data_IF_530021574577
#
_entry.id   IF_530021574577
#
_cell.length_a   1.000
_cell.length_b   1.000
_cell.length_c   1.000
_cell.angle_alpha   90.00
_cell.angle_beta   90.00
_cell.angle_gamma   90.00
#
_symmetry.space_group_name_H-M   'P 1'
#
loop_
_entity.id
_entity.type
_entity.pdbx_description
1 polymer ?
#
# COMPACT_ATOMS: atom_id res chain seq x y z
N UNK A 1 18.83 11.21 -13.60
CA UNK A 1 17.21 10.61 -12.26
C UNK A 1 16.18 11.10 -13.35
N UNK A 2 14.93 10.55 -13.55
CA UNK A 2 14.14 10.92 -14.08
C UNK A 2 13.57 12.15 -13.76
N UNK A 3 12.45 12.97 -14.94
CA UNK A 3 12.21 14.37 -14.38
C UNK A 3 10.72 14.00 -13.12
N UNK A 4 10.70 14.68 -12.09
CA UNK A 4 9.67 14.33 -11.27
C UNK A 4 7.82 14.97 -11.93
N UNK A 5 7.49 13.38 -11.27
CA UNK A 5 5.75 13.30 -11.93
C UNK A 5 5.48 12.63 -13.60
N UNK A 6 6.88 12.34 -14.19
CA UNK A 6 6.81 11.64 -15.00
C UNK A 6 6.56 9.92 -14.54
N UNK A 7 5.52 9.29 -14.99
CA UNK A 7 4.78 8.16 -14.59
C UNK A 7 5.88 7.53 -15.91
N UNK A 8 6.83 6.13 -15.03
CA UNK A 8 7.07 4.91 -15.50
C UNK A 8 6.15 4.07 -16.54
N UNK A 9 6.75 3.98 -17.46
CA UNK A 9 5.58 2.87 -18.33
C UNK A 9 5.62 1.18 -17.25
N UNK A 10 5.01 0.51 -17.53
CA UNK A 10 4.30 -0.87 -16.87
C UNK A 10 6.02 -1.45 -17.23
N UNK A 11 6.60 -1.58 -18.33
CA UNK A 11 8.07 -2.98 -18.35
C UNK A 11 8.80 -2.12 -17.69
N UNK A 12 9.20 -0.41 -17.85
CA UNK A 12 10.27 0.00 -16.85
C UNK A 12 9.75 -0.34 -14.96
N UNK A 13 8.40 -0.90 -14.40
CA UNK A 13 8.49 -0.71 -13.67
C UNK A 13 8.60 -1.92 -13.01
N UNK A 14 8.26 -3.09 -14.34
CA UNK A 14 8.68 -4.90 -14.00
C UNK A 14 10.50 -5.01 -13.51
N UNK A 15 10.62 -4.21 -15.03
CA UNK A 15 12.53 -4.49 -14.77
C UNK A 15 12.99 -3.83 -13.89
N UNK A 16 13.02 -2.18 -12.89
CA UNK A 16 13.17 -2.30 -11.77
C UNK A 16 12.98 -3.12 -10.48
N UNK A 17 11.67 -3.61 -10.53
CA UNK A 17 11.76 -4.40 -9.49
C UNK A 17 12.14 -5.81 -9.74
N UNK A 18 12.39 -6.33 -10.62
CA UNK A 18 13.02 -7.77 -11.14
C UNK A 18 15.06 -7.15 -10.13
N UNK A 19 15.30 -6.19 -10.56
CA UNK A 19 16.41 -5.23 -10.45
C UNK A 19 16.41 -5.77 -9.14
N UNK A 20 15.35 -4.83 -8.26
CA UNK A 20 15.44 -4.92 -6.85
C UNK A 20 15.15 -6.25 -6.03
N UNK A 21 14.48 -6.82 -6.38
CA UNK A 21 14.29 -8.23 -6.35
C UNK A 21 15.67 -9.56 -6.23
N UNK A 22 16.57 -9.19 -7.32
CA UNK A 22 17.60 -9.93 -7.74
C UNK A 22 18.93 -9.30 -7.13
N UNK A 23 19.30 -8.57 -6.77
CA UNK A 23 19.72 -7.53 -5.93
C UNK A 23 19.47 -7.95 -4.47
N UNK A 24 19.14 -8.54 -3.95
CA UNK A 24 18.46 -7.97 -2.67
C UNK A 24 18.15 -9.65 -2.25
N UNK A 25 18.71 -9.87 -1.38
CA UNK A 25 18.46 -11.08 -0.41
C UNK A 25 17.22 -11.41 0.78
N UNK A 26 17.25 -9.75 1.53
CA UNK A 26 16.30 -9.43 2.31
C UNK A 26 15.17 -7.77 1.33
N UNK A 27 13.97 -7.70 1.44
CA UNK A 27 13.37 -6.90 1.07
C UNK A 27 12.00 -7.01 1.50
N UNK A 28 11.62 -5.84 1.43
CA UNK A 28 10.07 -4.90 2.20
C UNK A 28 9.92 -4.45 0.83
N UNK A 29 8.22 -5.03 0.61
CA UNK A 29 7.77 -4.04 -0.90
C UNK A 29 6.28 -3.44 -0.40
N UNK A 30 6.09 -2.20 0.31
CA UNK A 30 4.72 -1.55 0.40
C UNK A 30 4.35 -1.23 -1.02
N UNK A 31 2.92 -1.17 -0.73
CA UNK A 31 2.38 -0.10 -1.78
C UNK A 31 0.90 -0.86 -1.99
N UNK A 32 0.48 -0.19 -3.40
CA UNK A 32 -1.47 -0.43 -3.22
C UNK A 32 -1.59 -1.32 -4.51
N UNK A 33 -0.52 -1.53 -5.06
CA UNK A 33 -0.16 -2.27 -6.68
C UNK A 33 -0.30 -3.75 -6.38
N UNK A 34 -0.76 -4.26 -7.50
CA UNK A 34 -0.95 -5.80 -7.33
C UNK A 34 -1.08 -5.99 -9.24
N UNK A 35 -1.63 -5.41 -9.84
CA UNK A 35 -1.70 -5.94 -10.78
C UNK A 35 0.10 -5.79 -11.82
N UNK A 36 1.31 -5.78 -11.27
CA UNK A 36 2.01 -6.25 -12.18
C UNK A 36 3.30 -6.55 -11.15
N UNK A 37 2.63 -7.38 -9.68
CA UNK A 37 4.05 -7.10 -8.31
C UNK A 37 3.99 -8.99 -8.95
N UNK A 38 3.51 -9.51 -9.28
CA UNK A 38 3.45 -10.90 -8.90
C UNK A 38 4.10 -11.65 -8.97
N UNK A 39 5.28 -11.26 -9.00
CA UNK A 39 6.76 -11.81 -9.09
C UNK A 39 7.34 -11.45 -7.06
N UNK A 40 6.52 -10.32 -6.95
CA UNK A 40 6.67 -10.19 -5.41
C UNK A 40 5.98 -11.13 -4.63
N UNK A 41 4.41 -11.51 -4.89
CA UNK A 41 3.91 -12.57 -4.33
C UNK A 41 4.61 -14.26 -4.33
N UNK A 42 5.10 -14.22 -5.40
CA UNK A 42 5.70 -15.69 -5.72
C UNK A 42 7.00 -15.57 -4.70
N UNK A 43 7.92 -14.75 -4.25
CA UNK A 43 9.02 -14.81 -4.04
C UNK A 43 8.48 -14.19 -2.34
N UNK A 44 7.66 -13.46 -2.08
CA UNK A 44 7.99 -13.25 -0.83
C UNK A 44 7.75 -14.42 0.22
N UNK A 45 8.01 -14.62 1.62
CA UNK A 45 8.09 -15.02 2.39
C UNK A 45 6.65 -15.06 3.07
N UNK A 46 6.38 -13.39 3.62
CA UNK A 46 4.95 -13.33 3.84
C UNK A 46 4.59 -11.93 3.44
N UNK A 47 3.08 -12.51 3.26
CA UNK A 47 2.19 -11.13 2.56
C UNK A 47 1.23 -10.52 3.44
N UNK A 48 1.35 -9.20 3.66
CA UNK A 48 0.41 -8.39 4.85
C UNK A 48 -0.95 -7.84 3.89
N UNK A 49 -1.56 -8.26 4.01
CA UNK A 49 -2.87 -7.43 3.65
C UNK A 49 -3.51 -6.44 4.39
N UNK A 50 -3.66 -5.36 4.48
CA UNK A 50 -4.13 -4.29 5.47
C UNK A 50 -5.48 -4.04 4.96
N UNK A 51 -6.39 -4.40 5.25
CA UNK A 51 -8.16 -4.74 5.03
C UNK A 51 -9.06 -4.01 6.08
N UNK A 52 -8.50 -2.71 6.13
CA UNK A 52 -9.01 -1.70 7.70
C UNK A 52 -10.19 -1.33 7.24
N UNK A 53 -11.25 -1.17 7.86
CA UNK A 53 -12.80 -0.78 7.87
C UNK A 53 -12.94 0.67 6.93
N UNK A 54 -13.69 1.39 5.87
CA UNK A 54 -13.63 2.24 4.78
C UNK A 54 -13.04 4.00 5.86
N UNK A 55 -14.13 3.41 6.83
CA UNK A 55 -14.40 5.17 7.66
C UNK A 55 -13.13 5.67 8.48
N UNK A 56 -12.22 4.43 8.89
CA UNK A 56 -10.43 4.46 9.05
C UNK A 56 -10.13 5.21 8.22
N UNK A 57 -9.86 4.62 6.70
CA UNK A 57 -9.29 5.31 5.67
C UNK A 57 -9.58 6.99 5.68
N UNK A 58 -10.95 6.89 5.50
CA UNK A 58 -11.62 8.21 4.99
C UNK A 58 -10.83 9.25 6.42
N UNK A 59 -11.41 9.00 7.42
CA UNK A 59 -10.81 9.74 8.10
C UNK A 59 -9.48 10.07 8.72
N UNK A 60 -8.68 8.91 8.69
CA UNK A 60 -6.77 9.21 8.51
C UNK A 60 -6.66 10.42 7.43
N UNK A 61 -7.35 10.61 6.44
CA UNK A 61 -7.30 10.83 4.89
C UNK A 61 -7.90 12.67 5.74
N UNK A 62 -8.72 12.68 5.99
CA UNK A 62 -9.33 14.06 6.16
C UNK A 62 -8.52 14.66 7.38
N UNK A 63 -8.22 13.92 8.33
CA UNK A 63 -6.93 14.53 9.68
C UNK A 63 -5.63 14.51 9.12
N UNK A 64 -4.90 14.43 8.08
CA UNK A 64 -3.82 14.16 7.50
C UNK A 64 -3.96 15.24 6.51
N UNK A 65 -5.14 16.12 5.59
CA UNK A 65 -5.35 17.32 5.11
C UNK A 65 -5.43 18.47 5.60
N UNK A 66 -6.12 18.47 7.35
CA UNK A 66 -5.94 19.23 8.13
C UNK A 66 -4.96 19.50 8.76
N UNK A 67 -3.96 18.05 9.22
CA UNK A 67 -2.85 18.58 9.76
C UNK A 67 -1.53 19.68 9.18
N UNK A 68 -2.18 19.01 7.72
CA UNK A 68 -0.88 19.97 6.77
C UNK A 68 -1.48 21.01 6.53
N UNK A 69 -2.63 21.53 6.45
CA UNK A 69 -3.59 22.95 6.11
C UNK A 69 -2.85 23.42 7.58
N UNK A 70 -2.56 23.09 8.56
CA UNK A 70 -2.66 24.01 10.03
C UNK A 70 -0.74 23.93 10.25
N UNK A 71 -0.14 23.45 9.17
CA UNK A 71 1.29 23.00 9.52
C UNK A 71 1.94 22.59 10.63
N UNK A 72 0.94 21.12 11.09
CA UNK A 72 1.43 20.41 11.96
C UNK A 72 1.94 19.23 11.97
N UNK A 73 1.63 18.43 10.07
CA UNK A 73 2.41 18.04 8.97
C UNK A 73 3.23 18.84 8.05
N UNK A 74 4.42 18.08 7.82
CA UNK A 74 5.01 18.66 6.79
C UNK A 74 4.41 17.91 5.89
N UNK A 75 4.41 18.83 4.68
CA UNK A 75 4.33 18.03 3.06
C UNK A 75 3.15 18.97 2.58
N UNK A 76 3.10 18.42 1.20
CA UNK A 76 2.03 19.41 0.14
C UNK A 76 1.26 19.38 0.56
N UNK A 77 0.47 20.82 0.63
CA UNK A 77 -0.78 21.34 1.30
C UNK A 77 -1.68 20.76 0.07
N UNK A 78 -2.66 19.83 0.33
CA UNK A 78 -3.79 19.06 -0.45
C UNK A 78 -5.12 19.92 -0.58
N UNK A 79 -5.74 20.26 -2.03
CA UNK A 79 -6.75 20.89 -1.88
C UNK A 79 -8.02 20.01 -1.56
N UNK A 80 -9.06 20.58 -1.82
CA UNK A 80 -10.50 20.10 -1.27
C UNK A 80 -11.09 19.34 -2.25
N UNK A 81 -10.77 19.43 -4.15
CA UNK A 81 -10.81 18.67 -4.87
C UNK A 81 -9.73 17.59 -4.74
N UNK A 82 -8.49 17.63 -4.77
CA UNK A 82 -7.43 16.51 -4.20
C UNK A 82 -7.99 15.39 -2.83
N UNK A 83 -8.40 16.14 -1.94
CA UNK A 83 -8.82 15.48 -1.04
C UNK A 83 -10.31 14.39 -1.41
N UNK A 84 -11.07 15.49 -1.93
CA UNK A 84 -12.39 14.70 -2.35
C UNK A 84 -12.10 13.77 -3.30
N UNK A 85 -11.31 13.23 -4.59
CA UNK A 85 -11.00 12.53 -5.48
C UNK A 85 -10.28 11.38 -4.67
N UNK A 86 -9.50 11.75 -3.48
CA UNK A 86 -8.92 10.28 -2.68
C UNK A 86 -9.54 9.80 -2.30
N UNK A 87 -10.28 10.51 -1.07
CA UNK A 87 -11.64 9.64 -0.61
C UNK A 87 -12.57 8.70 -1.60
N UNK A 88 -12.81 9.18 -2.56
CA UNK A 88 -13.97 8.17 -3.82
C UNK A 88 -12.62 7.45 -4.68
N UNK A 89 -11.61 7.64 -4.44
CA UNK A 89 -10.37 6.23 -4.87
C UNK A 89 -10.29 5.24 -3.92
N UNK A 90 -10.62 5.66 -2.39
CA UNK A 90 -10.21 4.59 -1.49
C UNK A 90 -11.60 4.09 -1.53
N UNK A 91 -12.47 4.55 -1.91
CA UNK A 91 -14.11 3.77 -1.97
C UNK A 91 -14.01 2.89 -2.89
N UNK A 92 -13.70 3.33 -4.09
CA UNK A 92 -13.69 2.54 -5.04
C UNK A 92 -12.55 1.58 -4.87
N UNK A 93 -11.45 1.55 -4.07
CA UNK A 93 -10.21 0.49 -3.60
C UNK A 93 -10.96 -0.48 -2.69
N UNK A 94 -11.61 -0.50 -1.85
CA UNK A 94 -12.64 -1.29 -1.03
C UNK A 94 -13.49 -1.94 -1.51
N UNK A 95 -14.10 -1.29 -2.77
CA UNK A 95 -15.43 -2.17 -2.80
C UNK A 95 -15.15 -2.82 -4.28
N UNK A 96 -13.92 -2.88 -5.18
CA UNK A 96 -13.12 -3.18 -5.94
C UNK A 96 -12.37 -4.02 -6.02
N UNK A 97 -11.18 -3.38 -5.92
CA UNK A 97 -9.36 -3.33 -5.77
C UNK A 97 -9.24 -4.44 -4.74
N UNK A 98 -9.61 -4.89 -4.17
CA UNK A 98 -9.41 -5.38 -2.47
C UNK A 98 -10.00 -6.83 -2.84
N UNK A 99 -11.45 -6.76 -3.68
CA UNK A 99 -11.68 -8.07 -4.22
C UNK A 99 -11.01 -8.98 -5.28
N UNK A 100 -10.68 -7.94 -6.18
CA UNK A 100 -9.35 -8.58 -6.87
C UNK A 100 -8.09 -8.74 -6.34
N UNK A 101 -7.51 -8.03 -5.26
CA UNK A 101 -6.19 -8.45 -4.34
C UNK A 101 -6.86 -9.84 -4.08
N UNK A 102 -8.26 -10.19 -3.56
CA UNK A 102 -8.71 -11.41 -2.67
C UNK A 102 -8.26 -12.72 -3.82
N UNK A 103 -8.81 -12.22 -5.04
CA UNK A 103 -8.77 -13.37 -5.77
C UNK A 103 -7.64 -13.64 -6.07
N UNK A 104 -6.51 -12.87 -6.50
CA UNK A 104 -5.19 -12.91 -6.78
C UNK A 104 -3.85 -13.81 -5.76
N UNK A 105 -4.33 -13.84 -4.26
CA UNK A 105 -3.92 -13.94 -3.51
C UNK A 105 -4.74 -15.16 -2.53
N UNK A 106 -5.43 -15.40 -3.25
CA UNK A 106 -6.08 -17.41 -2.90
C UNK A 106 -5.05 -18.04 -3.38
N UNK A 107 -4.33 -17.94 -4.34
CA UNK A 107 -3.05 -18.90 -4.61
C UNK A 107 -1.90 -18.79 -3.32
N UNK A 108 -1.77 -17.36 -2.70
CA UNK A 108 -1.11 -17.74 -1.62
C UNK A 108 -1.28 -17.69 -0.19
N UNK A 109 -2.22 -18.65 -0.16
CA UNK A 109 -2.77 -18.34 1.39
C UNK A 109 -2.12 -19.07 2.62
N UNK A 110 -1.20 -19.52 2.57
CA UNK A 110 -0.51 -20.47 3.07
C UNK A 110 0.52 -19.00 3.77
N UNK A 111 0.78 -17.76 3.01
CA UNK A 111 1.75 -16.58 3.43
C UNK A 111 1.16 -15.44 3.44
N UNK A 112 0.16 -15.79 3.42
CA UNK A 112 -0.89 -14.50 3.35
C UNK A 112 -1.43 -14.12 4.73
N UNK A 113 -1.31 -13.30 5.38
CA UNK A 113 -2.09 -12.57 6.28
C UNK A 113 -2.84 -11.68 6.06
N UNK A 114 -4.05 -11.88 6.71
CA UNK A 114 -5.25 -10.25 6.58
C UNK A 114 -4.96 -9.56 7.72
N UNK A 115 -4.89 -8.44 8.01
CA UNK A 115 -4.84 -7.43 9.00
C UNK A 115 -6.39 -6.10 9.05
N UNK A 116 -7.15 -6.71 9.91
CA UNK A 116 -7.90 -5.59 9.74
C UNK A 116 -8.69 -5.09 10.84
N UNK A 117 -7.52 -5.29 11.72
CA UNK A 117 -7.38 -4.00 13.18
C UNK A 117 -6.35 -3.71 13.60
N UNK A 118 -6.12 -2.63 13.93
CA UNK A 118 -5.13 -1.42 14.95
C UNK A 118 -4.41 -2.74 15.26
N UNK A 119 -5.08 -3.33 16.30
CA UNK A 119 -4.37 -4.28 17.44
C UNK A 119 -3.53 -4.97 16.50
N UNK A 120 -3.98 -6.03 15.65
CA UNK A 120 -2.88 -6.82 14.77
C UNK A 120 -2.19 -6.23 14.07
N UNK A 121 -2.06 -5.09 13.65
CA UNK A 121 -0.95 -4.11 12.83
C UNK A 121 -0.18 -4.12 14.20
N UNK A 122 -0.68 -3.74 15.08
CA UNK A 122 0.82 -3.43 16.25
C UNK A 122 1.75 -4.74 16.64
N UNK A 123 0.66 -5.83 17.11
CA UNK A 123 1.38 -6.93 17.07
C UNK A 123 2.48 -7.64 16.33
N UNK A 124 2.15 -7.37 14.92
CA UNK A 124 3.47 -7.97 13.59
C UNK A 124 4.56 -6.83 14.16
N UNK A 125 4.24 -5.04 14.85
CA UNK A 125 5.36 -4.35 14.39
C UNK A 125 6.24 -4.82 15.73
N UNK A 126 5.38 -5.28 16.60
CA UNK A 126 6.43 -5.41 18.30
C UNK A 126 7.17 -6.81 18.07
N UNK A 127 7.10 -7.41 17.34
CA UNK A 127 7.11 -9.32 16.75
C UNK A 127 8.51 -8.85 16.08
N UNK A 128 8.47 -8.10 15.03
CA UNK A 128 9.59 -7.68 13.87
C UNK A 128 10.58 -6.81 14.57
N UNK A 129 10.18 -5.75 15.38
CA UNK A 129 11.00 -4.80 16.24
C UNK A 129 11.64 -5.81 17.76
N UNK A 130 11.14 -6.82 17.86
CA UNK A 130 12.07 -7.47 19.05
C UNK A 130 12.88 -8.64 18.61
N UNK A 131 12.97 -9.02 17.54
CA UNK A 131 13.82 -9.62 16.62
C UNK A 131 15.03 -9.58 16.17
#
# INVERSE_FOLDING_TARGET
AKEYGKKRTLDERKALLQEILYNNDEWIIEGVYYAWVHQCFDEADKIYVLDMPGYLYKSRIIMRSIKRKLGILKGKKETLKSVYNLLKWTETFQNKNLKEIRSILDRYDNKVIWLSRKKDVEKIIKAVCLT
#
